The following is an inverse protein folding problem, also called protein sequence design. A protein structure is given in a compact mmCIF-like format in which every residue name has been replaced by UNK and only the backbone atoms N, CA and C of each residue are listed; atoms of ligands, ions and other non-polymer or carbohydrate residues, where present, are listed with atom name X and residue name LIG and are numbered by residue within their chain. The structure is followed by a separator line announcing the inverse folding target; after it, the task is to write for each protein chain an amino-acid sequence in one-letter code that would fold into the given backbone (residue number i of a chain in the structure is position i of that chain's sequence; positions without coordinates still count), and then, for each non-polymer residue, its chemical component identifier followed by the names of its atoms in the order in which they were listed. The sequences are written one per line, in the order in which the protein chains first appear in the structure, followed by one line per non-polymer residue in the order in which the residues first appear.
data_IF_234333502271
#
_entry.id   IF_234333502271
#
_cell.length_a   1.000
_cell.length_b   1.000
_cell.length_c   1.000
_cell.angle_alpha   90.00
_cell.angle_beta   90.00
_cell.angle_gamma   90.00
#
_symmetry.space_group_name_H-M   'P 1'
#
loop_
_entity.id
_entity.type
_entity.pdbx_description
1 polymer ?
#
# COMPACT_ATOMS: atom_id res chain seq x y z
N UNK A 1 4.68 29.00 -28.24
CA UNK A 1 3.69 28.46 -27.87
C UNK A 1 3.35 26.61 -28.59
N UNK A 2 4.04 25.99 -27.88
CA UNK A 2 3.54 24.27 -28.55
C UNK A 2 2.45 24.06 -27.82
N UNK A 3 1.72 23.60 -28.59
CA UNK A 3 0.58 23.18 -28.74
C UNK A 3 0.77 21.58 -28.84
N UNK A 4 0.42 20.68 -27.33
CA UNK A 4 0.61 19.53 -27.50
C UNK A 4 -0.20 18.84 -27.54
N UNK A 5 -0.21 17.86 -29.07
CA UNK A 5 -1.14 17.18 -29.48
C UNK A 5 -1.47 16.62 -28.64
N UNK A 6 -3.31 15.99 -28.94
CA UNK A 6 -4.42 15.67 -27.70
C UNK A 6 -3.72 13.96 -28.08
N UNK A 7 -3.15 13.09 -26.93
CA UNK A 7 -2.91 12.05 -26.97
C UNK A 7 -3.93 11.20 -27.48
N UNK A 8 -3.58 10.75 -28.35
CA UNK A 8 -4.70 9.52 -29.35
C UNK A 8 -5.06 8.26 -28.15
N UNK A 9 -6.14 8.03 -27.66
CA UNK A 9 -7.16 7.14 -26.87
C UNK A 9 -5.87 5.82 -27.09
N UNK A 10 -5.48 5.60 -26.22
CA UNK A 10 -4.91 4.20 -25.98
C UNK A 10 -6.59 3.22 -26.60
N UNK A 11 -6.09 1.51 -26.99
CA UNK A 11 -6.75 0.63 -27.02
C UNK A 11 -7.34 0.24 -25.89
N UNK A 12 -6.99 0.21 -24.69
CA UNK A 12 -7.44 -0.16 -23.38
C UNK A 12 -7.07 1.20 -22.37
N UNK A 13 -7.39 1.76 -21.67
CA UNK A 13 -7.29 2.29 -20.62
C UNK A 13 -6.25 1.63 -19.86
N UNK A 14 -5.15 2.71 -19.18
CA UNK A 14 -4.33 2.27 -18.48
C UNK A 14 -5.40 2.25 -16.96
N UNK A 15 -4.90 0.84 -16.05
CA UNK A 15 -5.73 1.18 -14.60
C UNK A 15 -4.63 1.23 -13.85
N UNK A 16 -5.22 2.89 -12.57
CA UNK A 16 -4.30 2.65 -11.30
C UNK A 16 -4.92 2.10 -10.56
N UNK A 17 -4.19 1.23 -9.88
CA UNK A 17 -5.16 0.41 -8.75
C UNK A 17 -4.58 1.71 -6.87
N UNK A 18 -5.96 2.16 -6.74
CA UNK A 18 -5.68 2.51 -5.35
C UNK A 18 -6.52 2.24 -4.05
N UNK A 19 -5.91 2.84 -2.75
CA UNK A 19 -7.02 1.76 -1.60
C UNK A 19 -7.40 3.08 -0.94
N UNK A 20 -8.95 2.92 -0.90
CA UNK A 20 -9.14 3.63 0.41
C UNK A 20 -8.32 4.48 1.29
N UNK A 21 -9.17 5.56 1.88
CA UNK A 21 -8.21 6.46 3.28
C UNK A 21 -7.01 7.23 2.45
N UNK A 22 -6.09 6.92 3.44
CA UNK A 22 -5.05 8.20 3.23
C UNK A 22 -4.15 7.74 1.75
N UNK A 23 -3.79 7.19 1.72
CA UNK A 23 -3.28 6.86 0.08
C UNK A 23 -3.76 7.22 -0.47
N UNK A 24 -5.61 7.29 -0.94
CA UNK A 24 -6.29 8.18 -1.93
C UNK A 24 -6.27 9.42 -1.86
N UNK A 25 -6.59 10.30 -0.51
CA UNK A 25 -6.74 11.52 -0.23
C UNK A 25 -5.41 12.08 -0.76
N UNK A 26 -4.36 11.59 -0.46
CA UNK A 26 -2.82 12.23 -0.61
C UNK A 26 -2.23 11.79 -1.70
N UNK A 27 -2.84 11.03 -3.00
CA UNK A 27 -2.41 10.57 -4.23
C UNK A 27 -3.05 11.74 -5.04
N UNK A 28 -4.69 12.21 -4.60
CA UNK A 28 -5.11 12.82 -5.67
C UNK A 28 -4.14 13.81 -5.77
N UNK A 29 -3.51 14.97 -5.00
CA UNK A 29 -2.66 16.35 -5.44
C UNK A 29 -1.90 16.27 -6.59
N UNK A 30 -1.22 14.53 -6.43
CA UNK A 30 -0.33 14.38 -7.51
C UNK A 30 -0.32 13.89 -8.48
N UNK A 31 -1.99 13.82 -8.85
CA UNK A 31 -2.27 13.49 -10.11
C UNK A 31 -3.11 14.34 -10.83
N UNK A 32 -3.48 15.30 -9.60
CA UNK A 32 -3.92 16.70 -10.06
C UNK A 32 -2.96 17.39 -10.71
N UNK A 33 -1.37 17.40 -10.38
CA UNK A 33 -0.16 18.21 -10.50
C UNK A 33 -0.36 17.58 -11.87
N UNK A 34 -0.33 16.50 -12.26
CA UNK A 34 -0.07 15.89 -13.54
C UNK A 34 -1.92 16.43 -14.82
N UNK A 35 -2.17 16.90 -14.33
CA UNK A 35 -3.77 17.36 -14.79
C UNK A 35 -5.01 16.11 -14.71
N UNK A 36 -4.81 15.69 -13.97
CA UNK A 36 -5.47 14.41 -13.67
C UNK A 36 -6.63 14.23 -12.67
N UNK A 37 -7.49 14.34 -12.75
CA UNK A 37 -8.84 14.17 -11.94
C UNK A 37 -9.55 13.31 -11.46
N UNK A 38 -9.62 12.03 -10.62
CA UNK A 38 -11.03 11.43 -10.61
C UNK A 38 -12.06 12.09 -10.04
N UNK A 39 -12.83 11.53 -10.99
CA UNK A 39 -14.23 12.15 -11.56
C UNK A 39 -15.54 11.86 -10.20
N UNK A 40 -15.07 10.69 -9.45
CA UNK A 40 -15.92 9.86 -8.66
C UNK A 40 -15.30 9.97 -7.66
N UNK A 41 -15.98 9.96 -6.17
CA UNK A 41 -15.24 9.57 -4.64
C UNK A 41 -15.39 8.69 -4.36
N UNK A 42 -14.97 7.41 -4.18
CA UNK A 42 -14.67 6.17 -3.88
C UNK A 42 -15.68 6.16 -2.27
N UNK A 43 -15.61 7.44 -1.58
CA UNK A 43 -16.78 7.08 0.06
C UNK A 43 -17.77 7.39 -0.64
N UNK A 44 -18.73 7.92 -1.32
CA UNK A 44 -19.95 7.57 -2.21
C UNK A 44 -20.25 6.93 -3.02
N UNK A 45 -19.01 6.39 -3.80
CA UNK A 45 -19.24 5.47 -4.96
C UNK A 45 -19.33 4.02 -4.26
N UNK A 46 -20.46 3.55 -5.34
CA UNK A 46 -20.26 2.02 -5.04
C UNK A 46 -19.51 1.23 -6.02
N UNK A 47 -19.01 1.78 -6.85
CA UNK A 47 -18.16 1.54 -8.21
C UNK A 47 -16.87 1.07 -7.78
N UNK A 48 -16.58 0.33 -8.00
CA UNK A 48 -15.02 -0.46 -8.01
C UNK A 48 -13.91 0.55 -8.71
N UNK A 49 -14.28 0.68 -10.61
CA UNK A 49 -13.49 1.39 -11.23
C UNK A 49 -13.79 2.88 -12.00
N UNK A 50 -13.42 3.63 -10.90
CA UNK A 50 -13.83 5.82 -10.69
C UNK A 50 -12.64 5.71 -12.54
N UNK A 51 -13.73 6.11 -13.52
CA UNK A 51 -13.57 7.42 -14.16
C UNK A 51 -12.47 8.52 -13.72
N UNK A 52 -11.44 9.52 -14.76
CA UNK A 52 -10.96 10.33 -14.44
C UNK A 52 -11.16 11.30 -15.66
N UNK A 53 -10.44 12.34 -15.60
CA UNK A 53 -10.35 13.61 -16.79
C UNK A 53 -9.72 13.07 -17.73
N UNK A 54 -8.68 12.19 -17.59
CA UNK A 54 -7.93 11.26 -18.71
C UNK A 54 -8.98 10.44 -19.27
N UNK A 55 -9.15 10.23 -20.55
CA UNK A 55 -9.62 8.96 -21.23
C UNK A 55 -9.21 7.88 -21.29
N UNK A 56 -7.45 7.85 -21.16
CA UNK A 56 -6.46 6.57 -21.02
C UNK A 56 -6.59 6.55 -19.72
N UNK A 57 -6.99 6.94 -18.67
CA UNK A 57 -6.82 6.51 -17.27
C UNK A 57 -7.88 6.22 -16.96
N UNK A 58 -7.58 5.14 -15.83
CA UNK A 58 -8.93 4.66 -14.82
C UNK A 58 -8.15 4.39 -13.25
N UNK A 59 -9.00 4.30 -12.61
CA UNK A 59 -8.37 4.03 -10.78
C UNK A 59 -9.42 3.11 -10.52
N UNK A 60 -9.29 1.86 -10.23
CA UNK A 60 -9.50 0.53 -9.26
C UNK A 60 -9.57 0.94 -7.72
N UNK A 61 -9.99 1.03 -7.35
CA UNK A 61 -10.75 0.85 -5.78
C UNK A 61 -9.96 -0.72 -5.08
N UNK A 62 -9.33 -1.12 -4.40
CA UNK A 62 -8.98 -2.12 -4.00
C UNK A 62 -8.49 -1.92 -2.37
N UNK A 63 -8.26 -3.25 -1.79
CA UNK A 63 -7.25 -3.18 -0.58
C UNK A 63 -6.35 -2.75 -0.77
N UNK A 64 -5.81 -1.95 0.42
CA UNK A 64 -4.16 -1.42 0.29
C UNK A 64 -3.74 -3.32 0.22
N UNK A 65 -3.64 -4.30 1.28
CA UNK A 65 -2.92 -5.25 0.79
C UNK A 65 -2.91 -6.00 -0.41
N UNK A 66 -3.64 -5.87 -1.53
CA UNK A 66 -4.23 -6.67 -2.67
C UNK A 66 -3.65 -5.59 -3.59
N UNK A 67 -3.68 -4.74 -3.73
CA UNK A 67 -2.83 -3.51 -4.37
C UNK A 67 -1.74 -4.32 -5.33
N UNK A 68 -0.26 -4.98 -4.27
CA UNK A 68 0.61 -5.35 -5.26
C UNK A 68 0.25 -6.50 -5.58
N UNK A 69 -0.57 -7.50 -5.64
CA UNK A 69 -0.85 -8.67 -6.07
C UNK A 69 -2.10 -8.24 -7.23
N UNK A 70 -2.87 -6.86 -7.52
CA UNK A 70 -3.64 -6.90 -8.73
C UNK A 70 -2.12 -5.95 -10.21
N UNK A 71 -1.40 -5.63 -9.37
CA UNK A 71 -0.26 -4.89 -10.43
C UNK A 71 0.72 -6.23 -11.15
N UNK A 72 0.76 -7.31 -9.64
CA UNK A 72 1.78 -8.31 -10.47
C UNK A 72 0.89 -9.57 -11.53
N UNK A 73 0.01 -9.26 -11.27
CA UNK A 73 -0.89 -10.31 -12.11
C UNK A 73 -1.77 -9.72 -13.26
N UNK A 74 -1.28 -8.37 -13.42
CA UNK A 74 -2.13 -7.20 -14.99
C UNK A 74 -3.39 -6.86 -14.50
N UNK A 75 -4.14 -7.45 -13.05
CA UNK A 75 -5.29 -6.39 -13.32
C UNK A 75 -5.44 -4.87 -13.36
N UNK A 76 -4.08 -4.89 -12.86
CA UNK A 76 -4.02 -2.93 -12.92
C UNK A 76 -2.53 -2.96 -13.52
N UNK A 77 -2.12 -1.60 -14.38
CA UNK A 77 -1.03 -1.93 -14.95
C UNK A 77 0.04 -0.95 -13.82
N UNK A 78 -0.42 -0.09 -12.81
CA UNK A 78 0.21 0.25 -11.81
C UNK A 78 -0.38 0.77 -10.29
N UNK A 79 -0.04 0.96 -9.45
CA UNK A 79 -0.44 1.18 -8.31
C UNK A 79 0.30 2.09 -7.12
N UNK A 80 -0.40 2.60 -6.10
CA UNK A 80 0.16 3.33 -5.35
C UNK A 80 0.00 2.20 -3.84
N UNK A 81 0.82 1.94 -3.18
CA UNK A 81 0.80 1.32 -2.20
C UNK A 81 2.06 1.83 -1.22
N UNK A 82 1.61 1.76 0.40
CA UNK A 82 2.68 2.07 1.55
C UNK A 82 3.62 0.70 0.74
N UNK A 83 4.95 1.28 1.86
CA UNK A 83 6.39 0.80 1.69
C UNK A 83 5.88 -0.67 2.98
N UNK A 84 5.26 -0.54 3.89
CA UNK A 84 5.31 -1.65 4.69
C UNK A 84 3.81 -2.66 4.06
N UNK A 85 3.13 -2.41 2.85
CA UNK A 85 2.60 -3.29 2.24
C UNK A 85 3.23 -4.24 1.29
N UNK A 86 4.27 -3.27 0.57
CA UNK A 86 5.47 -4.03 -0.27
C UNK A 86 6.11 -5.18 0.51
N UNK A 87 6.68 -4.35 1.41
CA UNK A 87 7.61 -5.41 2.22
C UNK A 87 7.17 -6.65 2.50
N UNK A 88 5.67 -6.89 3.33
CA UNK A 88 5.11 -8.10 3.74
C UNK A 88 5.09 -8.51 2.04
N UNK A 89 4.60 -7.95 1.42
CA UNK A 89 4.08 -8.64 0.15
C UNK A 89 5.53 -9.25 -1.08
N UNK A 90 6.77 -8.94 -0.20
CA UNK A 90 8.25 -9.81 -0.63
C UNK A 90 8.40 -9.02 -2.32
N UNK A 91 7.50 -7.61 -2.63
CA UNK A 91 7.70 -7.41 -4.11
C UNK A 91 8.39 -7.90 -5.12
N UNK A 92 8.28 -9.97 -5.43
CA UNK A 92 8.56 -10.14 -6.30
C UNK A 92 7.83 -9.99 -7.23
N UNK A 93 8.76 -9.70 -8.57
CA UNK A 93 7.98 -9.12 -10.03
C UNK A 93 7.40 -7.78 -9.83
N UNK A 94 7.54 -6.70 -8.97
CA UNK A 94 7.63 -5.36 -8.77
C UNK A 94 8.24 -4.95 -9.07
N UNK A 95 8.26 -3.20 -9.76
CA UNK A 95 9.03 -2.75 -10.17
C UNK A 95 8.60 -1.33 -8.99
N UNK A 96 9.53 -0.51 -8.39
CA UNK A 96 9.24 0.71 -7.31
C UNK A 96 10.03 1.90 -8.12
N UNK A 97 9.25 2.52 -9.25
CA UNK A 97 10.26 3.69 -9.86
C UNK A 97 10.24 4.99 -8.93
N UNK A 98 9.27 5.38 -7.94
CA UNK A 98 9.21 6.37 -7.51
C UNK A 98 9.00 6.14 -5.71
N UNK A 99 9.31 6.74 -4.88
CA UNK A 99 8.58 7.13 -3.84
C UNK A 99 8.06 8.78 -3.69
N UNK A 100 6.58 8.62 -3.27
CA UNK A 100 5.63 9.56 -3.35
C UNK A 100 5.89 10.67 -2.22
N UNK A 101 6.66 10.24 -0.79
CA UNK A 101 6.80 10.52 -0.02
C UNK A 101 5.36 11.01 0.62
N UNK A 102 4.46 10.13 0.65
CA UNK A 102 3.14 10.39 1.09
C UNK A 102 2.78 9.57 2.26
N UNK A 103 1.64 9.38 2.82
CA UNK A 103 1.26 8.66 4.06
C UNK A 103 2.12 7.84 4.82
N UNK A 104 3.13 8.92 5.01
CA UNK A 104 4.51 8.33 6.01
C UNK A 104 3.82 7.72 7.32
N UNK A 105 4.56 6.74 7.60
CA UNK A 105 4.54 6.20 9.19
C UNK A 105 5.64 5.46 9.35
N UNK A 106 5.15 4.24 10.44
CA UNK A 106 6.61 3.93 10.93
C UNK A 106 5.93 2.47 11.89
N UNK A 107 6.23 1.42 11.66
CA UNK A 107 5.77 0.33 12.32
C UNK A 107 6.59 0.17 13.55
N UNK A 108 5.60 -0.23 14.44
CA UNK A 108 6.44 -0.12 15.93
C UNK A 108 6.34 -1.42 16.65
N UNK A 109 6.96 -2.13 17.33
CA UNK A 109 6.30 -3.40 18.78
C UNK A 109 5.71 -2.11 19.90
N UNK A 110 4.72 -2.90 19.20
CA UNK A 110 3.69 -2.51 20.94
C UNK A 110 3.56 -3.62 21.89
N UNK A 111 3.35 -2.75 23.10
CA UNK A 111 3.36 -3.78 24.53
C UNK A 111 2.21 -3.46 25.52
N UNK A 112 1.65 -4.30 26.50
CA UNK A 112 0.93 -3.18 27.37
C UNK A 112 1.92 -2.64 27.94
N UNK A 113 1.51 -1.40 28.65
CA UNK A 113 1.72 -0.19 29.58
C UNK A 113 2.51 -0.91 30.95
N UNK A 114 3.53 -1.24 31.61
CA UNK A 114 4.28 -1.56 32.57
C UNK A 114 4.78 -3.14 32.06
N UNK A 115 4.72 -3.75 31.30
CA UNK A 115 5.57 -4.95 30.33
C UNK A 115 6.69 -4.52 30.09
N UNK A 116 7.83 -4.92 30.89
CA UNK A 116 9.26 -4.83 30.83
C UNK A 116 9.68 -5.06 29.49
N UNK A 117 9.43 -5.07 28.07
CA UNK A 117 9.99 -5.97 26.94
C UNK A 117 11.23 -6.23 26.65
N UNK A 118 12.32 -5.61 27.37
CA UNK A 118 14.10 -5.18 27.60
C UNK A 118 14.26 -6.83 28.63
N UNK A 119 13.94 -6.83 28.98
CA UNK A 119 13.78 -7.87 30.73
C UNK A 119 13.13 -9.45 30.43
N UNK A 120 12.22 -9.38 29.33
CA UNK A 120 11.80 -10.93 29.04
C UNK A 120 12.20 -11.10 27.92
N UNK A 121 12.99 -9.97 26.74
CA UNK A 121 13.80 -10.61 25.63
C UNK A 121 15.41 -11.18 25.95
N UNK A 122 15.91 -10.36 26.88
CA UNK A 122 17.05 -11.08 27.62
C UNK A 122 16.98 -12.15 28.01
N UNK A 123 15.58 -12.82 29.23
CA UNK A 123 15.26 -13.91 29.39
C UNK A 123 15.07 -15.08 28.65
N UNK A 124 15.50 -14.80 27.34
CA UNK A 124 14.93 -15.42 26.12
C UNK A 124 13.54 -15.97 26.44
N UNK A 125 12.56 -15.02 27.13
CA UNK A 125 11.16 -15.75 26.73
C UNK A 125 10.73 -16.02 25.51
N UNK A 126 9.45 -16.92 25.15
CA UNK A 126 8.86 -16.98 24.08
C UNK A 126 7.91 -15.68 24.01
N UNK A 127 7.76 -14.47 22.98
CA UNK A 127 6.79 -13.76 22.88
C UNK A 127 5.74 -14.14 21.85
N UNK A 128 4.29 -13.94 22.15
CA UNK A 128 3.41 -14.11 21.40
C UNK A 128 3.07 -12.69 20.87
N UNK A 129 3.26 -12.81 19.16
CA UNK A 129 2.75 -11.12 18.29
C UNK A 129 1.79 -10.97 17.68
N UNK A 130 1.55 -10.20 17.80
CA UNK A 130 -0.42 -10.25 16.94
C UNK A 130 -0.33 -9.33 15.78
N UNK A 131 -0.16 -9.48 14.51
CA UNK A 131 -0.04 -8.43 13.21
C UNK A 131 -0.65 -9.04 12.01
N UNK A 132 -0.76 -8.52 10.92
CA UNK A 132 -1.27 -8.58 10.07
C UNK A 132 0.10 -8.48 8.79
N UNK A 133 1.59 -8.09 9.41
CA UNK A 133 2.56 -8.02 8.95
C UNK A 133 3.43 -9.28 8.95
N UNK A 134 3.05 -10.46 9.44
CA UNK A 134 3.59 -11.64 9.81
C UNK A 134 5.01 -12.14 9.01
N UNK A 135 5.39 -11.30 7.86
CA UNK A 135 6.19 -11.85 7.56
C UNK A 135 7.86 -10.78 7.60
N UNK A 136 7.15 -9.20 7.35
CA UNK A 136 8.31 -8.24 8.47
C UNK A 136 7.99 -9.03 9.90
N UNK A 137 7.48 -9.20 10.53
CA UNK A 137 7.58 -9.59 11.93
C UNK A 137 8.71 -10.30 12.08
N UNK A 138 8.63 -11.35 11.54
CA UNK A 138 9.10 -12.72 11.30
C UNK A 138 10.60 -12.11 11.38
N UNK A 139 11.04 -11.50 9.75
CA UNK A 139 12.31 -11.03 9.76
C UNK A 139 13.09 -10.63 10.76
N UNK A 140 12.29 -8.95 11.03
CA UNK A 140 12.36 -8.22 12.24
C UNK A 140 13.17 -8.89 13.79
N UNK A 141 12.43 -10.41 14.37
CA UNK A 141 12.38 -10.57 15.38
C UNK A 141 13.78 -11.85 15.01
N UNK A 142 13.78 -12.26 13.99
CA UNK A 142 14.33 -13.23 13.65
C UNK A 142 16.07 -12.18 13.78
N UNK A 143 16.50 -10.99 12.84
CA UNK A 143 17.82 -10.26 13.04
C UNK A 143 17.78 -10.18 14.18
N UNK A 144 16.87 -10.13 15.14
CA UNK A 144 17.26 -9.67 16.69
C UNK A 144 17.55 -10.80 17.93
N UNK A 145 17.44 -11.70 17.03
CA UNK A 145 17.76 -13.04 17.34
C UNK A 145 16.52 -13.41 19.13
N UNK A 146 15.47 -12.23 18.67
CA UNK A 146 14.35 -12.80 19.74
C UNK A 146 13.06 -14.02 18.84
N UNK A 147 12.99 -14.63 20.05
CA UNK A 147 11.53 -15.76 19.98
C UNK A 147 10.71 -15.49 20.07
N UNK A 148 9.71 -15.10 18.70
CA UNK A 148 8.34 -15.44 18.57
C UNK A 148 7.33 -16.05 18.30
N UNK A 149 6.13 -16.17 18.95
CA UNK A 149 4.92 -16.75 18.20
C UNK A 149 3.74 -15.73 17.57
N UNK A 150 4.08 -15.60 15.88
CA UNK A 150 3.29 -15.03 15.34
C UNK A 150 2.21 -15.21 14.97
N UNK A 151 0.78 -14.44 15.40
CA UNK A 151 -0.62 -14.62 15.04
C UNK A 151 -1.36 -13.23 14.55
N UNK A 152 -1.93 -14.31 12.69
CA UNK A 152 -1.65 -13.34 11.64
C UNK A 152 -2.90 -12.59 12.48
N UNK A 153 -3.48 -11.18 12.16
CA UNK A 153 -4.50 -10.96 11.84
C UNK A 153 -4.39 -9.94 10.37
N UNK A 154 -6.16 -9.74 10.26
CA UNK A 154 -6.67 -8.85 9.39
C UNK A 154 -6.75 -7.49 9.39
N UNK A 155 -6.79 -7.08 11.03
CA UNK A 155 -6.92 -5.96 11.04
C UNK A 155 -8.49 -5.59 11.17
N UNK A 156 -8.65 -4.43 11.85
CA UNK A 156 -10.56 -3.63 11.88
C UNK A 156 -10.52 -3.00 11.35
#
# INVERSE_FOLDING_TARGET
MSSAKPAQPLAQPLTLALSKGRIFTETLPLLAAAGIEVTEDPETSRKLILPTTDPNLRVIIVRATDVPTYVQYGAADFGVAGKDVLIEHGGGGLYQPIDLNIARCRMSVAVPKGFDYANAVRQGARLRVATKYVQTAREHFAAKGVHVDLIKLYGS
#
